data_IF_838169763988
#
_entry.id   IF_838169763988
#
_cell.length_a   1.000
_cell.length_b   1.000
_cell.length_c   1.000
_cell.angle_alpha   90.00
_cell.angle_beta   90.00
_cell.angle_gamma   90.00
#
_symmetry.space_group_name_H-M   'P 1'
#
loop_
_entity.id
_entity.type
_entity.pdbx_description
1 polymer ?
#
# COMPACT_ATOMS: atom_id res chain seq x y z
N UNK A 1 -61.28 36.57 -28.02
CA UNK A 1 -60.33 36.85 -27.43
C UNK A 1 -61.63 38.63 -26.18
N UNK A 2 -60.78 38.57 -25.46
CA UNK A 2 -61.38 40.34 -25.16
C UNK A 2 -60.79 41.41 -24.79
N UNK A 3 -60.66 42.91 -25.38
CA UNK A 3 -60.23 43.35 -25.53
C UNK A 3 -60.48 44.67 -24.20
N UNK A 4 -59.13 45.29 -23.90
CA UNK A 4 -59.59 45.87 -22.15
C UNK A 4 -58.66 46.97 -22.25
N UNK A 5 -58.83 47.96 -22.97
CA UNK A 5 -58.16 49.42 -22.68
C UNK A 5 -56.07 48.85 -23.63
N UNK A 6 -56.02 48.79 -22.88
CA UNK A 6 -54.23 48.67 -23.39
C UNK A 6 -54.18 47.50 -22.43
N UNK A 7 -55.00 46.31 -22.02
CA UNK A 7 -54.79 45.30 -22.08
C UNK A 7 -55.99 43.87 -22.46
N UNK A 8 -55.52 42.74 -22.91
CA UNK A 8 -55.92 41.94 -23.63
C UNK A 8 -56.32 40.43 -23.10
N UNK A 9 -57.15 40.15 -22.74
CA UNK A 9 -57.82 38.80 -22.55
C UNK A 9 -57.89 37.62 -23.62
N UNK A 10 -57.18 36.15 -22.72
CA UNK A 10 -56.95 35.64 -24.38
C UNK A 10 -57.17 34.33 -23.60
N UNK A 11 -57.79 33.63 -24.43
CA UNK A 11 -57.59 31.72 -24.15
C UNK A 11 -56.03 31.55 -24.62
N UNK A 12 -55.77 30.71 -24.00
CA UNK A 12 -54.59 29.68 -24.62
C UNK A 12 -54.85 28.14 -24.53
N UNK A 13 -54.88 27.32 -25.19
CA UNK A 13 -55.08 25.75 -25.09
C UNK A 13 -53.67 25.45 -25.76
N UNK A 14 -53.54 23.97 -25.03
CA UNK A 14 -52.64 23.01 -25.71
C UNK A 14 -53.37 21.26 -25.62
N UNK A 15 -53.21 20.87 -26.79
CA UNK A 15 -53.06 19.36 -26.53
C UNK A 15 -52.47 18.18 -25.72
N UNK A 16 -52.89 16.98 -25.92
CA UNK A 16 -52.62 15.97 -25.12
C UNK A 16 -50.66 15.63 -25.38
N UNK A 17 -50.63 15.86 -26.25
CA UNK A 17 -49.20 15.53 -26.84
C UNK A 17 -48.65 16.92 -27.65
N UNK A 18 -49.39 17.78 -27.44
CA UNK A 18 -48.56 19.32 -28.01
C UNK A 18 -47.94 20.09 -26.55
N UNK A 19 -46.40 20.18 -26.50
CA UNK A 19 -45.99 21.10 -25.69
C UNK A 19 -46.10 22.65 -25.89
N UNK A 20 -46.59 22.57 -27.09
CA UNK A 20 -46.93 24.38 -27.35
C UNK A 20 -47.94 24.70 -26.88
N UNK A 21 -47.69 26.22 -26.56
CA UNK A 21 -49.94 26.33 -26.48
C UNK A 21 -49.99 27.20 -28.06
N UNK A 22 -51.33 27.23 -28.28
CA UNK A 22 -51.85 28.26 -28.95
C UNK A 22 -52.95 28.58 -28.56
N UNK A 23 -52.87 30.17 -29.31
CA UNK A 23 -54.30 31.48 -29.03
C UNK A 23 -55.29 30.78 -29.63
N UNK A 24 -56.44 31.09 -28.91
CA UNK A 24 -57.76 30.82 -29.54
C UNK A 24 -58.00 32.39 -29.92
N UNK A 25 -58.23 32.65 -30.87
CA UNK A 25 -58.80 34.16 -31.66
C UNK A 25 -60.12 33.77 -31.76
N UNK A 26 -60.67 33.12 -31.71
CA UNK A 26 -62.61 32.57 -31.99
C UNK A 26 -63.54 32.36 -31.24
N UNK A 27 -62.90 32.16 -29.70
CA UNK A 27 -63.38 32.81 -29.31
C UNK A 27 -64.15 33.31 -28.76
N UNK A 28 -65.14 33.88 -28.17
CA UNK A 28 -65.55 34.80 -27.50
C UNK A 28 -65.83 34.79 -25.79
N UNK A 29 -64.58 35.55 -25.29
CA UNK A 29 -64.71 35.48 -23.73
C UNK A 29 -65.92 36.68 -23.00
N UNK A 30 -66.33 36.34 -22.05
CA UNK A 30 -67.64 36.88 -21.52
C UNK A 30 -66.75 37.66 -19.72
N UNK A 31 -66.76 38.63 -19.84
CA UNK A 31 -66.14 39.06 -18.73
C UNK A 31 -67.43 38.99 -17.52
N UNK A 32 -67.45 38.54 -16.07
CA UNK A 32 -68.45 38.04 -15.44
C UNK A 32 -68.03 39.83 -14.58
N UNK A 33 -68.52 41.09 -14.80
CA UNK A 33 -68.13 42.11 -13.66
C UNK A 33 -67.91 42.08 -12.67
N UNK A 34 -68.91 41.51 -12.27
CA UNK A 34 -69.80 41.14 -10.69
C UNK A 34 -68.98 40.05 -9.71
N UNK A 35 -68.29 39.36 -10.58
CA UNK A 35 -67.94 37.97 -9.90
C UNK A 35 -66.99 37.60 -10.38
N UNK A 36 -65.38 38.17 -10.84
CA UNK A 36 -64.15 37.68 -11.38
C UNK A 36 -64.12 36.65 -11.69
N UNK A 37 -65.09 36.57 -12.67
CA UNK A 37 -65.09 34.87 -13.36
C UNK A 37 -65.42 35.39 -15.20
N UNK A 38 -64.51 34.46 -15.72
CA UNK A 38 -64.47 34.58 -16.83
C UNK A 38 -65.50 33.44 -18.10
N UNK A 39 -66.67 33.94 -18.71
CA UNK A 39 -67.69 32.42 -19.03
C UNK A 39 -66.80 31.97 -20.30
N UNK A 40 -66.85 31.39 -20.96
CA UNK A 40 -66.44 30.98 -22.63
C UNK A 40 -67.21 29.99 -23.03
N UNK A 41 -67.82 29.69 -24.05
CA UNK A 41 -68.00 28.63 -24.87
C UNK A 41 -67.04 27.64 -26.02
N UNK A 42 -66.80 26.67 -25.39
CA UNK A 42 -66.01 25.76 -26.60
C UNK A 42 -66.96 24.35 -26.83
N UNK A 43 -66.31 24.49 -28.18
CA UNK A 43 -67.11 23.82 -29.44
C UNK A 43 -66.31 22.37 -29.28
N UNK A 44 -65.01 22.71 -28.83
CA UNK A 44 -63.62 21.31 -28.77
C UNK A 44 -63.32 20.97 -27.01
N UNK A 45 -63.09 20.13 -26.56
CA UNK A 45 -62.66 19.96 -25.63
C UNK A 45 -61.19 20.00 -25.35
N UNK A 46 -60.75 20.39 -24.73
CA UNK A 46 -59.21 20.97 -25.04
C UNK A 46 -58.60 20.39 -23.36
N UNK A 47 -57.66 19.36 -23.62
CA UNK A 47 -57.00 18.96 -22.12
C UNK A 47 -56.14 20.31 -21.18
N UNK A 48 -55.49 21.03 -21.54
CA UNK A 48 -55.14 22.01 -21.00
C UNK A 48 -55.80 23.34 -21.42
N UNK A 49 -55.82 24.25 -20.32
CA UNK A 49 -56.76 25.68 -21.04
C UNK A 49 -55.87 26.59 -19.82
N UNK A 50 -55.46 27.87 -20.35
CA UNK A 50 -55.33 29.16 -19.49
C UNK A 50 -55.45 30.19 -20.26
N UNK A 51 -56.55 30.74 -19.00
CA UNK A 51 -56.66 32.17 -19.73
C UNK A 51 -55.96 33.68 -19.38
N UNK A 52 -54.88 34.47 -20.07
CA UNK A 52 -53.78 34.77 -19.82
C UNK A 52 -54.78 36.48 -20.11
N UNK A 53 -54.39 37.23 -18.66
CA UNK A 53 -54.66 38.89 -19.36
C UNK A 53 -53.51 39.63 -19.30
N UNK A 54 -53.06 40.36 -20.38
CA UNK A 54 -51.62 40.65 -20.73
C UNK A 54 -51.63 42.33 -21.40
N UNK A 55 -50.43 43.06 -21.05
CA UNK A 55 -50.18 44.09 -21.26
C UNK A 55 -49.65 43.98 -23.08
N UNK A 56 -50.88 44.65 -23.97
CA UNK A 56 -50.31 44.63 -25.03
C UNK A 56 -49.11 45.56 -25.48
N UNK A 57 -49.13 46.30 -24.86
CA UNK A 57 -47.36 47.59 -24.46
C UNK A 57 -46.18 46.67 -24.76
N UNK A 58 -46.02 45.88 -23.52
CA UNK A 58 -45.42 44.87 -22.86
C UNK A 58 -44.78 44.14 -23.65
N UNK A 59 -46.31 43.32 -24.32
CA UNK A 59 -45.85 41.81 -24.84
C UNK A 59 -46.47 41.77 -26.24
N UNK A 60 -45.76 41.35 -27.57
CA UNK A 60 -46.55 40.71 -28.89
C UNK A 60 -47.59 39.64 -28.29
N UNK A 61 -48.64 39.29 -29.19
CA UNK A 61 -49.36 38.36 -29.05
C UNK A 61 -48.79 36.73 -29.72
N UNK A 62 -47.87 37.03 -29.94
CA UNK A 62 -46.79 35.91 -31.27
C UNK A 62 -45.87 35.49 -30.06
N UNK A 63 -45.51 36.27 -28.55
CA UNK A 63 -44.21 36.04 -27.80
C UNK A 63 -45.49 35.40 -26.42
N UNK A 64 -46.91 35.86 -26.28
CA UNK A 64 -47.36 34.92 -25.25
C UNK A 64 -47.46 33.42 -25.13
N UNK A 65 -47.44 32.70 -26.16
CA UNK A 65 -47.11 31.42 -25.67
C UNK A 65 -46.04 31.40 -25.81
N UNK A 66 -44.92 31.23 -25.87
CA UNK A 66 -43.85 31.45 -25.43
C UNK A 66 -43.69 31.38 -23.99
N UNK A 67 -43.79 32.35 -23.26
CA UNK A 67 -44.05 33.46 -22.19
C UNK A 67 -44.88 32.27 -21.38
N UNK A 68 -46.23 31.82 -21.52
CA UNK A 68 -47.09 30.49 -21.23
C UNK A 68 -46.30 29.63 -20.88
N UNK A 69 -45.62 29.23 -21.84
CA UNK A 69 -44.46 28.29 -21.90
C UNK A 69 -43.86 27.83 -20.60
N UNK A 70 -42.87 29.10 -21.14
CA UNK A 70 -41.96 29.28 -19.72
C UNK A 70 -42.71 29.30 -18.36
N UNK A 71 -43.90 29.88 -17.76
CA UNK A 71 -44.51 30.10 -16.61
C UNK A 71 -45.10 28.95 -16.64
N UNK A 72 -45.58 28.06 -17.40
CA UNK A 72 -45.73 26.37 -16.82
C UNK A 72 -44.36 25.26 -16.38
N UNK A 73 -43.54 26.07 -17.12
CA UNK A 73 -42.12 24.68 -16.62
C UNK A 73 -41.97 25.95 -15.63
N UNK A 74 -41.66 26.91 -14.66
CA UNK A 74 -41.24 27.80 -13.74
C UNK A 74 -42.38 26.64 -12.50
N UNK A 75 -43.91 27.23 -12.74
CA UNK A 75 -44.48 26.80 -12.09
C UNK A 75 -44.70 25.32 -11.54
N UNK A 76 -44.29 24.44 -12.66
CA UNK A 76 -44.23 22.72 -12.34
C UNK A 76 -42.41 22.66 -11.74
N UNK A 77 -41.89 23.29 -11.67
CA UNK A 77 -40.80 23.59 -10.60
C UNK A 77 -40.77 23.24 -9.15
N UNK A 78 -40.08 22.42 -8.23
CA UNK A 78 -40.65 21.75 -6.92
C UNK A 78 -39.12 22.46 -6.77
N UNK A 79 -38.60 22.71 -5.20
CA UNK A 79 -36.97 23.11 -4.33
C UNK A 79 -37.44 21.49 -3.30
N UNK A 80 -36.33 20.32 -3.85
CA UNK A 80 -36.33 19.54 -3.39
C UNK A 80 -34.99 19.44 -2.78
N UNK A 81 -35.15 19.00 -1.28
CA UNK A 81 -33.68 18.72 -0.77
C UNK A 81 -32.99 17.11 -0.61
N UNK A 82 -31.83 17.12 -0.75
CA UNK A 82 -31.29 15.98 -0.74
C UNK A 82 -29.96 15.83 0.16
N UNK A 83 -30.56 15.05 1.40
CA UNK A 83 -29.05 14.89 2.23
C UNK A 83 -28.92 13.21 2.76
N UNK A 84 -28.27 12.53 3.97
CA UNK A 84 -28.16 11.94 4.17
C UNK A 84 -27.74 11.88 5.59
N UNK A 85 -27.97 10.59 6.66
CA UNK A 85 -27.78 10.82 7.61
C UNK A 85 -27.14 9.59 8.15
N UNK A 86 -26.17 9.39 9.50
CA UNK A 86 -25.87 7.50 9.69
C UNK A 86 -26.40 7.33 11.29
N UNK A 87 -26.43 5.92 11.57
CA UNK A 87 -27.19 5.58 12.32
C UNK A 87 -26.45 5.68 13.30
N UNK A 88 -26.81 6.07 14.56
CA UNK A 88 -26.11 5.80 16.07
C UNK A 88 -25.50 5.14 16.22
N UNK A 89 -26.04 3.65 16.03
CA UNK A 89 -25.28 2.17 16.47
C UNK A 89 -24.90 1.88 15.66
N UNK A 90 -24.84 1.96 14.15
CA UNK A 90 -23.86 1.72 13.85
C UNK A 90 -23.23 2.32 11.99
N UNK A 91 -22.16 3.31 12.15
CA UNK A 91 -21.59 4.31 11.23
C UNK A 91 -22.00 3.79 10.02
N UNK A 92 -21.65 2.67 10.00
CA UNK A 92 -21.66 2.21 8.33
C UNK A 92 -22.83 2.21 7.77
N UNK A 93 -23.98 2.41 9.00
CA UNK A 93 -25.79 2.52 8.12
C UNK A 93 -25.77 3.91 8.08
N UNK A 94 -26.78 4.09 6.56
CA UNK A 94 -27.10 5.38 6.42
C UNK A 94 -28.26 5.52 5.40
N UNK A 95 -28.91 6.38 6.06
CA UNK A 95 -30.15 6.66 5.74
C UNK A 95 -30.69 8.19 4.73
N UNK A 96 -30.58 8.17 3.63
CA UNK A 96 -30.25 8.59 2.30
C UNK A 96 -31.56 9.19 1.95
N UNK A 97 -32.37 10.66 1.90
CA UNK A 97 -33.21 10.92 1.69
C UNK A 97 -33.29 11.92 0.59
N UNK A 98 -34.17 12.08 -0.48
CA UNK A 98 -34.96 13.13 -1.12
C UNK A 98 -36.18 13.63 -0.81
N UNK A 99 -36.26 14.82 -0.32
CA UNK A 99 -37.79 15.44 0.05
C UNK A 99 -38.15 16.48 -0.63
N UNK A 100 -39.57 17.29 -0.42
CA UNK A 100 -39.74 18.82 -0.43
C UNK A 100 -38.90 19.61 0.48
N UNK A 101 -38.32 20.39 0.32
CA UNK A 101 -37.43 21.56 0.62
C UNK A 101 -38.32 21.94 2.39
N UNK A 102 -39.93 22.19 1.79
CA UNK A 102 -40.86 23.11 2.91
C UNK A 102 -40.95 21.55 3.86
N UNK A 103 -40.53 20.57 3.81
CA UNK A 103 -40.68 19.09 4.58
C UNK A 103 -39.52 18.98 5.04
N UNK A 104 -38.31 19.33 5.03
CA UNK A 104 -37.23 19.24 5.45
C UNK A 104 -37.28 19.54 7.22
N UNK A 105 -37.67 19.75 7.75
CA UNK A 105 -37.60 19.72 9.58
C UNK A 105 -38.43 19.10 10.11
N UNK A 106 -39.53 18.73 9.15
CA UNK A 106 -40.42 17.19 10.22
C UNK A 106 -39.61 16.35 9.90
N UNK A 107 -38.86 15.67 8.62
CA UNK A 107 -38.35 14.93 7.93
C UNK A 107 -36.74 14.32 9.05
N UNK A 108 -36.10 15.71 9.08
CA UNK A 108 -34.74 15.46 10.14
C UNK A 108 -35.40 15.37 11.56
N UNK A 109 -36.47 15.44 11.69
CA UNK A 109 -37.26 15.08 13.46
C UNK A 109 -37.55 13.73 13.13
N UNK A 110 -38.43 13.41 12.23
CA UNK A 110 -38.91 11.85 12.30
C UNK A 110 -37.61 10.75 11.98
N UNK A 111 -36.55 11.31 11.32
CA UNK A 111 -35.22 10.56 10.80
C UNK A 111 -34.19 10.18 12.49
N UNK A 112 -34.13 11.57 13.36
CA UNK A 112 -33.77 11.41 14.49
C UNK A 112 -34.51 10.53 15.55
N UNK A 113 -35.70 10.85 15.50
CA UNK A 113 -36.60 9.30 15.98
C UNK A 113 -36.41 8.13 15.79
N UNK A 114 -35.56 7.57 14.72
CA UNK A 114 -35.25 6.62 14.40
C UNK A 114 -33.60 5.99 14.59
N UNK A 115 -33.07 6.87 15.93
CA UNK A 115 -31.58 6.65 15.88
C UNK A 115 -31.12 7.26 14.99
N UNK A 116 -30.76 7.92 13.72
CA UNK A 116 -29.74 8.75 12.90
C UNK A 116 -29.59 9.87 13.80
N UNK A 117 -28.40 10.28 13.47
CA UNK A 117 -27.48 11.39 13.38
C UNK A 117 -28.20 12.77 13.34
N UNK A 118 -28.21 13.49 13.69
CA UNK A 118 -28.58 14.94 13.76
C UNK A 118 -27.29 16.21 12.81
N UNK A 119 -26.20 15.56 12.84
CA UNK A 119 -25.23 16.34 13.08
C UNK A 119 -25.04 16.62 11.15
N UNK A 120 -24.61 17.94 10.65
CA UNK A 120 -24.64 18.86 9.35
C UNK A 120 -23.77 18.16 8.20
N UNK A 121 -24.53 16.76 8.16
CA UNK A 121 -24.09 16.09 7.07
C UNK A 121 -24.31 16.65 6.18
N UNK A 122 -23.91 16.77 4.68
CA UNK A 122 -24.02 17.85 3.69
C UNK A 122 -25.80 17.92 3.37
N UNK A 123 -26.74 18.43 3.41
CA UNK A 123 -28.00 19.62 2.46
C UNK A 123 -27.42 19.85 1.21
N UNK A 124 -28.23 19.88 -0.18
CA UNK A 124 -27.81 20.02 -1.56
C UNK A 124 -29.68 20.11 -2.01
N UNK A 125 -29.99 21.92 -1.89
CA UNK A 125 -30.56 21.62 -2.64
C UNK A 125 -30.73 21.63 -4.11
N UNK A 126 -32.01 20.88 -4.90
CA UNK A 126 -31.96 21.02 -6.26
C UNK A 126 -33.33 21.13 -6.44
N UNK A 127 -33.60 21.81 -8.03
CA UNK A 127 -34.87 22.30 -8.38
C UNK A 127 -34.90 20.83 -9.39
N UNK A 128 -36.39 20.42 -9.26
CA UNK A 128 -37.06 19.36 -9.73
C UNK A 128 -38.35 19.46 -10.17
N UNK A 129 -39.01 18.36 -11.03
CA UNK A 129 -40.36 18.30 -11.21
C UNK A 129 -41.08 17.45 -10.82
N UNK A 130 -42.58 17.51 -10.47
CA UNK A 130 -43.28 16.37 -10.04
C UNK A 130 -43.15 14.77 -10.96
N UNK A 131 -43.39 14.14 -10.60
CA UNK A 131 -43.03 12.96 -10.76
C UNK A 131 -41.72 12.20 -12.03
N UNK A 132 -40.68 13.37 -11.85
CA UNK A 132 -39.61 13.73 -12.52
C UNK A 132 -38.59 12.08 -12.16
N UNK A 133 -38.00 11.25 -13.24
CA UNK A 133 -37.29 10.35 -12.82
C UNK A 133 -35.90 10.29 -12.51
N UNK A 134 -35.17 9.81 -11.30
CA UNK A 134 -34.57 10.17 -10.69
C UNK A 134 -33.62 8.94 -10.70
N UNK A 135 -32.09 8.69 -10.52
CA UNK A 135 -31.27 7.86 -10.76
C UNK A 135 -30.13 8.21 -9.69
N UNK A 136 -30.00 7.43 -8.42
CA UNK A 136 -28.95 7.73 -7.28
C UNK A 136 -27.59 6.84 -7.20
N UNK A 137 -26.98 6.92 -7.86
CA UNK A 137 -25.75 6.27 -7.94
C UNK A 137 -24.70 7.08 -7.03
N UNK A 138 -23.75 5.42 -6.43
CA UNK A 138 -22.49 5.53 -5.70
C UNK A 138 -21.10 5.72 -6.86
N UNK A 139 -20.49 6.42 -6.20
CA UNK A 139 -18.69 6.65 -6.78
C UNK A 139 -17.76 6.95 -6.12
N UNK A 140 -16.01 6.51 -6.42
CA UNK A 140 -15.66 6.64 -5.00
C UNK A 140 -15.22 5.19 -4.22
N UNK A 141 -14.39 5.85 -3.10
CA UNK A 141 -14.00 4.88 -2.49
C UNK A 141 -15.03 4.20 -1.35
N UNK A 142 -15.94 4.69 -1.41
CA UNK A 142 -17.34 4.25 -0.41
C UNK A 142 -18.05 3.86 -1.21
N UNK A 143 -19.25 2.40 -1.35
CA UNK A 143 -20.16 1.83 -1.63
C UNK A 143 -21.26 1.14 -1.03
N UNK A 144 -22.12 0.80 -1.57
CA UNK A 144 -23.02 -0.16 -0.66
C UNK A 144 -22.63 -1.34 -0.89
N UNK A 145 -22.94 -2.37 0.68
CA UNK A 145 -22.42 -3.38 0.30
C UNK A 145 -23.37 -3.97 -0.52
N UNK A 146 -24.16 -4.30 -1.01
CA UNK A 146 -25.11 -4.99 -1.79
C UNK A 146 -24.90 -4.62 -3.23
N UNK A 147 -24.14 -4.95 -4.35
CA UNK A 147 -24.04 -4.20 -5.60
C UNK A 147 -25.17 -4.09 -6.27
N UNK A 148 -26.48 -4.44 -6.17
CA UNK A 148 -27.79 -4.14 -6.56
C UNK A 148 -28.56 -2.61 -6.06
N UNK A 149 -27.62 -2.52 -5.01
CA UNK A 149 -28.29 -1.25 -4.55
C UNK A 149 -27.33 0.02 -5.13
N UNK A 150 -25.94 -0.24 -5.76
CA UNK A 150 -25.21 1.05 -6.56
C UNK A 150 -25.37 2.30 -7.38
N UNK A 151 -26.80 1.54 -7.67
CA UNK A 151 -27.91 2.27 -8.83
C UNK A 151 -29.35 1.81 -8.77
N UNK A 152 -29.84 2.97 -8.07
CA UNK A 152 -31.56 3.22 -7.43
C UNK A 152 -32.01 4.05 -8.69
N UNK A 153 -32.95 3.88 -8.92
CA UNK A 153 -34.32 4.85 -9.62
C UNK A 153 -35.07 4.77 -9.01
N UNK A 154 -35.93 6.32 -8.92
CA UNK A 154 -37.23 6.70 -7.32
C UNK A 154 -37.35 8.02 -8.76
N UNK A 155 -39.17 7.87 -8.20
CA UNK A 155 -39.64 9.55 -8.76
C UNK A 155 -39.45 10.02 -7.78
N UNK A 156 -39.66 11.77 -8.04
CA UNK A 156 -40.04 12.83 -7.17
C UNK A 156 -41.16 12.75 -7.03
N UNK A 157 -41.89 12.94 -5.65
CA UNK A 157 -43.02 13.54 -5.13
C UNK A 157 -43.14 14.79 -4.03
N UNK A 158 -43.84 15.46 -4.48
CA UNK A 158 -43.76 16.52 -3.35
C UNK A 158 -43.97 16.16 -1.98
N UNK A 159 -45.28 15.38 -2.06
CA UNK A 159 -45.81 14.56 -0.63
C UNK A 159 -45.08 12.95 -0.23
N UNK A 160 -44.47 12.84 -0.93
CA UNK A 160 -44.05 11.40 -0.90
C UNK A 160 -42.17 11.47 -0.94
N UNK A 161 -42.04 11.37 0.52
CA UNK A 161 -40.07 11.42 0.42
C UNK A 161 -39.59 9.95 -0.06
N UNK A 162 -38.40 10.10 -0.87
CA UNK A 162 -37.87 9.21 -1.03
C UNK A 162 -36.73 8.58 0.51
N UNK A 163 -37.11 7.53 0.47
CA UNK A 163 -35.89 7.30 1.59
C UNK A 163 -35.41 5.78 1.04
N UNK A 164 -33.79 6.22 1.23
CA UNK A 164 -33.09 4.67 0.93
C UNK A 164 -32.21 4.50 1.64
N UNK A 165 -31.99 3.24 2.51
CA UNK A 165 -31.01 3.07 3.42
C UNK A 165 -30.20 1.80 3.33
N UNK A 166 -29.19 1.60 3.47
CA UNK A 166 -27.65 0.90 2.96
C UNK A 166 -26.84 0.83 3.82
N UNK A 167 -25.96 0.04 4.02
CA UNK A 167 -24.71 -0.29 4.71
C UNK A 167 -23.55 0.04 3.92
N UNK A 168 -23.00 0.79 4.03
CA UNK A 168 -21.88 1.09 3.09
C UNK A 168 -20.29 0.70 3.52
N UNK A 169 -19.52 0.37 2.35
CA UNK A 169 -18.02 -0.29 2.94
C UNK A 169 -17.08 0.41 1.83
N UNK A 170 -15.91 0.48 2.31
CA UNK A 170 -14.71 0.73 1.29
C UNK A 170 -14.64 -0.49 0.11
N UNK A 171 -14.20 -0.06 -0.67
CA UNK A 171 -13.52 -0.69 -1.81
C UNK A 171 -11.78 -1.12 -1.78
N UNK A 172 -11.68 -0.08 -1.60
CA UNK A 172 -9.83 -0.24 -1.30
C UNK A 172 -9.49 0.42 0.09
N UNK A 173 -9.21 -0.81 1.16
CA UNK A 173 -8.87 -0.30 2.22
C UNK A 173 -7.48 0.35 2.31
N UNK A 174 -6.35 0.28 1.35
CA UNK A 174 -5.10 0.68 1.16
C UNK A 174 -4.89 1.76 0.15
N UNK A 175 -6.26 2.55 -0.22
CA UNK A 175 -6.51 4.13 -0.75
C UNK A 175 -6.49 4.86 0.43
N UNK A 176 -6.70 6.28 0.26
CA UNK A 176 -6.10 7.05 0.76
C UNK A 176 -5.55 7.09 2.01
N UNK A 177 -4.36 6.87 2.17
CA UNK A 177 -3.38 6.52 3.15
C UNK A 177 -2.89 7.35 3.88
N UNK A 178 -2.94 9.18 3.40
CA UNK A 178 -2.79 9.95 4.44
C UNK A 178 -4.47 10.74 5.12
N UNK A 179 -5.62 10.15 4.59
CA UNK A 179 -6.67 10.42 5.43
C UNK A 179 -7.15 9.17 7.05
N UNK A 180 -7.99 9.96 7.55
CA UNK A 180 -8.86 8.98 8.86
C UNK A 180 -9.83 8.54 8.50
N UNK A 181 -10.34 9.21 7.01
CA UNK A 181 -11.68 8.31 6.55
C UNK A 181 -11.58 8.06 5.10
N UNK A 182 -11.99 7.42 4.71
CA UNK A 182 -12.35 6.63 3.41
C UNK A 182 -13.56 7.57 2.79
N UNK A 183 -13.47 8.16 1.35
CA UNK A 183 -14.10 9.13 0.65
C UNK A 183 -15.15 8.61 -0.51
N UNK A 184 -16.38 8.71 -0.19
CA UNK A 184 -16.79 8.20 -1.78
C UNK A 184 -17.87 9.66 -1.86
N UNK A 185 -18.80 9.36 -3.10
CA UNK A 185 -19.75 10.17 -3.37
C UNK A 185 -21.23 9.52 -3.64
N UNK A 186 -21.94 10.60 -3.41
CA UNK A 186 -23.46 10.05 -3.73
C UNK A 186 -23.87 10.98 -4.82
N UNK A 187 -24.30 10.28 -6.15
CA UNK A 187 -24.88 11.33 -6.95
C UNK A 187 -26.20 11.04 -7.31
N UNK A 188 -26.83 12.06 -7.89
CA UNK A 188 -28.08 12.03 -8.42
C UNK A 188 -28.33 12.88 -9.95
N UNK A 189 -29.05 11.32 -10.83
CA UNK A 189 -28.72 11.86 -12.42
C UNK A 189 -30.38 12.08 -12.49
N UNK A 190 -30.62 12.79 -13.59
CA UNK A 190 -31.94 12.63 -14.17
C UNK A 190 -31.35 12.35 -15.88
N UNK A 191 -32.53 11.72 -16.28
CA UNK A 191 -32.86 11.76 -17.90
C UNK A 191 -33.38 12.76 -18.68
N UNK A 192 -32.83 13.60 -19.26
CA UNK A 192 -33.42 14.66 -19.97
C UNK A 192 -32.73 13.97 -21.36
N UNK A 193 -34.25 14.06 -22.72
CA UNK A 193 -34.12 14.08 -24.09
C UNK A 193 -34.16 15.59 -24.33
N UNK A 194 -33.29 15.54 -25.49
CA UNK A 194 -32.79 17.19 -26.13
C UNK A 194 -32.49 16.45 -27.28
N UNK A 195 -33.20 17.52 -28.23
CA UNK A 195 -33.29 17.52 -29.55
C UNK A 195 -31.84 18.51 -30.00
N UNK A 196 -31.50 17.10 -31.40
CA UNK A 196 -29.71 17.37 -31.24
C UNK A 196 -30.23 18.24 -32.57
N UNK A 197 -30.21 19.60 -32.90
CA UNK A 197 -30.18 20.68 -34.26
C UNK A 197 -28.62 19.94 -34.56
N UNK A 198 -29.06 19.24 -36.09
CA UNK A 198 -27.50 18.33 -36.31
C UNK A 198 -26.93 19.91 -36.91
N UNK A 199 -25.40 19.62 -36.06
CA UNK A 199 -24.03 20.23 -36.44
C UNK A 199 -24.44 20.24 -38.43
N UNK A 200 -24.85 21.12 -39.17
CA UNK A 200 -24.27 21.36 -40.53
C UNK A 200 -22.57 21.21 -40.75
N UNK A 201 -21.96 20.21 -40.93
CA UNK A 201 -20.60 20.04 -41.28
C UNK A 201 -20.54 20.39 -42.60
N UNK A 202 -20.58 21.39 -42.95
CA UNK A 202 -20.70 21.99 -44.18
C UNK A 202 -19.20 21.37 -45.40
N UNK A 203 -19.36 20.09 -45.49
CA UNK A 203 -18.85 19.34 -46.83
C UNK A 203 -19.61 19.69 -47.79
N UNK A 204 -19.11 20.54 -48.92
CA UNK A 204 -19.61 20.62 -50.41
C UNK A 204 -19.84 19.24 -50.75
N UNK A 205 -20.98 19.18 -51.14
CA UNK A 205 -21.76 17.91 -52.31
C UNK A 205 -22.82 17.69 -52.09
N UNK A 206 -23.87 17.92 -53.47
CA UNK A 206 -24.98 17.67 -53.99
C UNK A 206 -26.19 17.63 -53.22
N UNK A 207 -27.03 17.91 -53.70
CA UNK A 207 -28.54 17.97 -53.32
C UNK A 207 -28.92 16.86 -53.04
N UNK A 208 -29.55 16.44 -52.18
CA UNK A 208 -30.47 15.40 -51.96
C UNK A 208 -31.79 15.92 -50.72
N UNK A 209 -32.45 16.22 -50.50
CA UNK A 209 -33.53 16.91 -49.86
C UNK A 209 -33.94 15.36 -48.59
N UNK A 210 -33.11 15.51 -47.83
CA UNK A 210 -32.91 14.53 -46.78
C UNK A 210 -33.74 15.08 -45.82
N UNK A 211 -34.68 14.14 -45.42
CA UNK A 211 -35.75 14.52 -44.20
C UNK A 211 -35.01 14.44 -43.30
N UNK A 212 -34.49 15.55 -42.36
CA UNK A 212 -33.95 15.44 -41.33
C UNK A 212 -34.47 14.78 -39.76
N UNK A 213 -34.26 13.40 -40.01
CA UNK A 213 -34.88 12.72 -38.85
C UNK A 213 -34.16 13.32 -37.24
N UNK A 214 -35.05 13.69 -36.71
CA UNK A 214 -35.02 14.08 -35.49
C UNK A 214 -34.90 13.30 -34.94
N UNK A 215 -33.64 12.49 -34.05
CA UNK A 215 -32.78 11.78 -33.22
C UNK A 215 -33.31 12.15 -32.08
N UNK A 216 -34.13 12.00 -31.28
CA UNK A 216 -34.09 12.31 -29.66
C UNK A 216 -33.27 11.49 -29.08
N UNK A 217 -32.19 12.12 -28.26
CA UNK A 217 -30.53 11.54 -27.47
C UNK A 217 -31.22 11.81 -25.95
N UNK A 218 -31.40 10.24 -25.24
CA UNK A 218 -31.51 11.07 -23.83
C UNK A 218 -30.46 10.81 -23.54
N UNK A 219 -29.75 12.01 -22.75
CA UNK A 219 -28.22 11.89 -21.64
C UNK A 219 -28.73 12.13 -20.14
N UNK A 220 -27.52 11.31 -19.55
CA UNK A 220 -27.93 11.53 -17.71
C UNK A 220 -27.14 12.68 -17.69
N UNK A 221 -28.06 13.82 -16.98
CA UNK A 221 -27.42 15.11 -16.39
C UNK A 221 -27.06 14.71 -14.67
N UNK A 222 -25.89 15.12 -14.07
CA UNK A 222 -25.99 14.83 -12.58
C UNK A 222 -26.48 16.31 -11.93
N UNK A 223 -27.27 16.41 -11.73
CA UNK A 223 -27.85 17.10 -10.35
C UNK A 223 -27.03 17.60 -9.58
N UNK A 224 -26.95 17.10 -8.42
CA UNK A 224 -26.28 16.94 -7.81
C UNK A 224 -25.04 15.65 -7.02
N UNK A 225 -24.05 15.88 -6.32
CA UNK A 225 -23.09 15.54 -5.84
C UNK A 225 -23.08 15.58 -4.14
N UNK A 226 -23.08 14.55 -3.61
CA UNK A 226 -22.98 14.40 -1.82
C UNK A 226 -21.27 13.79 -1.49
N UNK A 227 -20.98 14.31 -0.79
CA UNK A 227 -19.59 13.58 -0.17
C UNK A 227 -19.98 12.42 1.17
N UNK A 228 -19.78 11.01 1.03
CA UNK A 228 -19.70 10.57 1.85
C UNK A 228 -18.29 10.04 2.20
N UNK A 229 -18.14 10.26 3.48
CA UNK A 229 -16.82 10.03 4.55
C UNK A 229 -17.68 8.22 5.12
N UNK A 230 -16.39 7.78 5.49
CA UNK A 230 -16.34 6.64 6.26
C UNK A 230 -14.90 6.35 7.03
N UNK A 231 -14.74 6.56 8.65
CA UNK A 231 -14.09 6.53 9.97
C UNK A 231 -13.48 5.37 9.02
N UNK A 232 -11.79 5.08 9.17
CA UNK A 232 -11.03 4.39 9.13
C UNK A 232 -10.75 3.96 10.34
N UNK A 233 -10.91 1.96 10.68
CA UNK A 233 -10.35 2.14 11.73
C UNK A 233 -9.27 2.21 12.41
N UNK A 234 -8.96 2.50 13.78
CA UNK A 234 -8.15 2.92 14.16
C UNK A 234 -6.65 2.18 13.74
N UNK A 235 -5.64 2.80 12.82
CA UNK A 235 -4.71 1.69 12.71
C UNK A 235 -4.19 1.76 13.72
N UNK A 236 -3.58 0.39 14.22
CA UNK A 236 -2.89 -0.60 14.61
C UNK A 236 -1.59 -0.15 14.51
N UNK A 237 -1.08 0.15 15.20
CA UNK A 237 0.28 0.57 14.93
C UNK A 237 1.41 -0.24 15.09
N UNK A 238 1.35 -1.31 14.02
CA UNK A 238 2.17 -2.09 14.24
C UNK A 238 3.07 -1.87 15.09
N UNK A 239 3.46 -2.48 17.02
CA UNK A 239 4.81 -2.66 17.71
C UNK A 239 5.79 -2.26 17.11
N UNK A 240 6.65 -1.59 17.71
CA UNK A 240 8.12 -1.42 16.73
C UNK A 240 8.74 -3.02 16.60
N UNK A 241 9.11 -3.44 15.51
CA UNK A 241 9.08 -5.01 15.69
C UNK A 241 10.71 -4.44 16.35
N UNK A 242 10.41 -5.09 17.61
CA UNK A 242 11.62 -5.62 18.50
C UNK A 242 12.76 -6.49 17.89
N UNK A 243 13.68 -5.85 16.84
CA UNK A 243 14.71 -6.30 15.97
C UNK A 243 15.37 -7.07 17.46
N UNK A 244 15.59 -8.51 16.59
CA UNK A 244 15.98 -9.52 17.84
C UNK A 244 17.38 -8.70 18.10
N UNK A 245 18.05 -8.54 19.23
CA UNK A 245 19.19 -8.46 19.67
C UNK A 245 20.09 -9.37 18.67
N UNK A 246 20.86 -8.86 17.90
CA UNK A 246 21.52 -9.57 16.81
C UNK A 246 23.00 -9.87 17.30
N UNK A 247 22.83 -11.08 18.25
CA UNK A 247 24.38 -11.54 18.52
C UNK A 247 25.05 -11.50 16.96
N UNK A 248 26.53 -11.89 17.12
CA UNK A 248 27.17 -12.36 16.21
C UNK A 248 28.19 -13.37 17.03
N UNK A 249 28.53 -14.41 15.92
CA UNK A 249 29.75 -15.60 16.91
C UNK A 249 31.21 -15.27 16.48
N UNK A 250 31.83 -15.18 17.11
CA UNK A 250 32.93 -14.51 17.73
C UNK A 250 34.04 -15.74 16.54
N UNK A 251 34.60 -15.14 15.40
CA UNK A 251 35.69 -15.46 15.48
C UNK A 251 37.14 -14.51 14.87
N UNK A 252 38.14 -14.98 16.18
CA UNK A 252 38.97 -13.87 16.41
C UNK A 252 38.85 -12.82 17.50
N UNK A 253 39.32 -12.09 17.45
CA UNK A 253 40.06 -10.88 18.45
C UNK A 253 38.58 -10.29 19.06
N UNK A 254 37.94 -9.59 17.74
CA UNK A 254 36.70 -8.76 18.22
C UNK A 254 35.04 -9.83 18.58
N UNK A 255 35.67 -9.88 19.86
CA UNK A 255 34.55 -10.82 20.62
C UNK A 255 32.80 -9.60 20.99
N UNK A 256 31.66 -10.44 21.47
CA UNK A 256 31.14 -9.24 21.99
C UNK A 256 31.50 -8.90 23.12
N UNK A 257 31.89 -9.79 23.72
CA UNK A 257 32.46 -9.41 25.15
C UNK A 257 33.56 -8.17 24.90
N UNK A 258 34.54 -8.10 24.23
CA UNK A 258 34.99 -6.94 23.93
C UNK A 258 34.24 -5.76 23.43
N UNK A 259 33.49 -5.74 22.72
CA UNK A 259 32.53 -4.88 21.70
C UNK A 259 31.97 -3.85 23.24
N UNK A 260 31.22 -4.95 24.44
CA UNK A 260 30.62 -4.62 25.77
C UNK A 260 31.68 -3.52 26.59
N UNK A 261 32.93 -4.09 26.55
CA UNK A 261 33.91 -3.48 27.15
C UNK A 261 34.55 -2.03 26.65
N UNK A 262 35.14 -2.24 24.99
CA UNK A 262 34.91 -0.95 24.44
C UNK A 262 33.87 0.37 24.50
N UNK A 263 32.54 -0.25 24.72
CA UNK A 263 31.57 0.50 24.42
C UNK A 263 31.09 1.31 25.80
N UNK A 264 31.62 0.67 26.88
CA UNK A 264 31.47 1.07 28.23
C UNK A 264 32.23 2.11 28.67
N UNK A 265 33.29 1.62 28.01
CA UNK A 265 34.77 2.79 28.33
C UNK A 265 34.48 3.73 27.08
N UNK A 266 33.67 4.20 26.24
CA UNK A 266 33.42 4.93 25.55
C UNK A 266 32.59 6.28 25.75
N UNK A 267 32.91 7.08 26.39
CA UNK A 267 31.79 8.17 27.41
C UNK A 267 31.63 9.45 26.51
N UNK A 268 29.88 9.74 26.70
CA UNK A 268 29.74 10.79 25.90
C UNK A 268 29.65 10.65 24.60
N UNK A 269 29.95 11.69 23.45
CA UNK A 269 29.99 11.80 22.37
C UNK A 269 31.29 11.17 21.46
N UNK A 270 32.08 10.43 22.44
CA UNK A 270 33.16 9.98 21.77
C UNK A 270 33.06 8.21 20.87
N UNK A 271 31.93 7.81 21.24
CA UNK A 271 31.24 6.60 19.96
C UNK A 271 31.19 7.13 18.58
N UNK A 272 30.23 9.13 18.80
CA UNK A 272 29.81 9.31 17.48
C UNK A 272 31.18 9.61 16.48
N UNK A 273 32.11 10.24 17.38
CA UNK A 273 33.82 10.74 16.62
C UNK A 273 33.75 9.03 16.12
N UNK A 274 34.28 8.05 16.69
CA UNK A 274 34.49 7.11 16.70
C UNK A 274 33.90 6.48 15.12
N UNK A 275 32.58 6.47 15.21
CA UNK A 275 31.40 6.15 13.99
C UNK A 275 32.15 6.39 12.89
N UNK A 276 32.13 8.24 12.84
CA UNK A 276 32.44 8.95 11.94
C UNK A 276 34.20 8.75 11.35
N UNK A 277 34.85 7.77 12.16
CA UNK A 277 36.35 7.87 12.08
C UNK A 277 36.29 6.06 11.23
N UNK A 278 35.56 5.74 11.80
CA UNK A 278 35.15 4.41 11.11
C UNK A 278 34.43 4.25 9.88
N UNK A 279 33.74 5.60 8.86
CA UNK A 279 32.96 5.93 8.21
C UNK A 279 31.57 5.39 8.02
N UNK A 280 31.21 5.63 9.48
CA UNK A 280 29.52 5.53 9.30
C UNK A 280 28.98 6.76 8.73
N UNK A 281 27.65 6.42 7.98
CA UNK A 281 27.30 7.93 7.57
C UNK A 281 26.17 8.90 8.59
N UNK A 282 26.28 10.08 8.49
CA UNK A 282 25.92 10.69 9.49
C UNK A 282 24.34 10.41 9.67
N UNK A 283 23.25 10.11 8.71
CA UNK A 283 21.95 9.21 8.84
C UNK A 283 21.77 8.05 9.75
N UNK A 284 22.89 7.15 9.40
CA UNK A 284 23.24 5.83 10.01
C UNK A 284 23.41 5.94 11.88
N UNK A 285 24.13 7.09 11.67
CA UNK A 285 24.71 7.22 13.30
C UNK A 285 23.61 7.76 14.30
N UNK A 286 22.35 9.10 13.35
CA UNK A 286 21.28 9.17 14.13
C UNK A 286 20.28 8.06 14.28
N UNK A 287 20.56 7.36 13.49
CA UNK A 287 19.32 6.04 13.52
C UNK A 287 20.06 5.28 14.36
N UNK A 288 21.36 4.70 15.00
CA UNK A 288 21.52 4.05 15.56
C UNK A 288 21.16 4.20 17.18
N UNK A 289 21.68 6.02 17.11
CA UNK A 289 21.32 6.57 18.58
C UNK A 289 20.09 6.56 18.91
N UNK A 290 18.91 6.72 17.57
CA UNK A 290 17.49 7.11 18.35
C UNK A 290 17.13 5.34 18.19
N UNK A 291 17.37 4.39 17.70
CA UNK A 291 16.83 2.82 18.13
C UNK A 291 17.25 2.07 19.36
N UNK A 292 18.63 2.65 19.75
CA UNK A 292 18.99 2.00 20.60
C UNK A 292 19.87 2.70 22.10
N UNK A 293 19.30 4.20 22.17
CA UNK A 293 19.63 4.87 22.95
C UNK A 293 21.17 4.65 24.24
N UNK A 294 21.15 4.00 25.28
CA UNK A 294 22.33 3.85 25.77
C UNK A 294 23.31 2.90 25.51
N UNK A 295 22.62 1.64 24.85
CA UNK A 295 23.34 0.62 23.60
C UNK A 295 23.87 1.37 22.81
N UNK A 296 23.75 2.42 22.46
CA UNK A 296 24.13 3.05 21.15
C UNK A 296 25.26 2.94 20.90
N UNK A 297 26.39 3.00 21.89
CA UNK A 297 28.10 2.60 21.12
C UNK A 297 28.79 1.01 21.08
N UNK A 298 27.35 -0.17 21.97
CA UNK A 298 27.71 -1.38 21.31
C UNK A 298 27.17 -1.53 19.79
N UNK A 299 25.58 -1.22 20.08
CA UNK A 299 25.33 -1.54 18.26
C UNK A 299 26.31 -0.52 17.33
N UNK A 300 26.84 0.62 17.19
CA UNK A 300 27.71 1.22 16.38
C UNK A 300 29.03 0.34 15.83
N UNK A 301 29.27 -0.44 17.23
CA UNK A 301 30.89 -1.38 16.57
C UNK A 301 30.07 -2.41 16.38
N UNK A 302 28.90 -3.27 16.38
CA UNK A 302 28.59 -4.15 15.68
C UNK A 302 27.96 -3.90 14.31
N UNK A 303 27.13 -3.15 14.15
CA UNK A 303 26.86 -2.04 12.79
C UNK A 303 28.31 -2.34 11.69
N UNK A 304 29.37 -1.39 12.49
CA UNK A 304 30.22 -1.32 11.91
C UNK A 304 31.26 -2.72 11.34
N UNK A 305 31.16 -3.71 11.83
CA UNK A 305 31.99 -4.99 12.32
C UNK A 305 31.02 -5.36 11.11
N UNK A 306 29.89 -5.36 11.36
CA UNK A 306 29.09 -6.74 9.50
C UNK A 306 29.11 -5.59 8.65
N UNK A 307 29.91 -4.67 8.50
CA UNK A 307 29.63 -3.70 6.91
C UNK A 307 31.26 -3.54 6.56
N UNK A 308 31.94 -4.27 7.56
CA UNK A 308 33.61 -4.21 6.91
C UNK A 308 34.08 -5.45 6.40
N UNK A 309 34.36 -5.36 4.78
CA UNK A 309 34.87 -6.76 4.39
C UNK A 309 35.24 -7.81 5.42
N UNK A 310 35.40 -9.21 5.02
CA UNK A 310 35.92 -10.10 5.70
C UNK A 310 37.63 -10.25 5.66
N UNK A 311 37.78 -9.83 4.51
CA UNK A 311 39.28 -9.68 3.86
C UNK A 311 39.98 -8.56 4.68
N UNK A 312 39.64 -7.77 5.41
CA UNK A 312 40.06 -6.72 6.17
C UNK A 312 40.34 -6.63 7.64
N UNK A 313 41.70 -6.19 8.15
CA UNK A 313 41.99 -6.49 9.02
C UNK A 313 41.30 -5.24 10.24
N UNK A 314 39.91 -5.82 10.37
CA UNK A 314 39.43 -5.26 11.84
C UNK A 314 39.58 -5.16 12.21
N UNK A 315 40.80 -5.71 13.01
CA UNK A 315 41.48 -5.52 14.23
C UNK A 315 41.99 -3.75 14.05
N UNK A 316 42.85 -3.81 13.13
CA UNK A 316 43.86 -2.48 12.66
C UNK A 316 42.82 -1.50 12.56
N UNK A 317 41.78 -1.81 11.92
CA UNK A 317 41.10 -0.81 11.33
C UNK A 317 40.66 0.04 12.58
N UNK A 318 40.15 -1.10 13.87
CA UNK A 318 39.46 -0.45 14.67
C UNK A 318 40.40 -0.04 15.48
N UNK A 319 41.74 -0.16 15.97
CA UNK A 319 43.14 0.57 16.71
C UNK A 319 43.14 2.01 16.15
N UNK A 320 43.01 2.33 14.68
CA UNK A 320 43.37 3.43 13.80
C UNK A 320 42.03 4.65 14.54
N UNK A 321 40.94 3.83 14.29
CA UNK A 321 39.71 4.34 14.58
C UNK A 321 40.21 4.98 16.11
N UNK A 322 40.13 4.44 17.25
CA UNK A 322 40.66 4.59 18.54
C UNK A 322 41.57 5.52 18.53
N UNK A 323 42.66 5.41 17.80
CA UNK A 323 43.78 6.46 18.35
C UNK A 323 43.04 7.51 17.32
N UNK A 324 42.25 7.85 16.27
CA UNK A 324 42.40 8.81 15.75
C UNK A 324 41.07 9.89 16.69
N UNK A 325 40.48 9.39 17.96
CA UNK A 325 39.65 9.37 18.61
C UNK A 325 40.57 10.21 19.85
N UNK A 326 41.80 10.01 19.82
CA UNK A 326 42.56 10.12 21.13
C UNK A 326 42.17 9.18 22.10
N UNK A 327 41.69 7.50 21.99
CA UNK A 327 41.88 6.74 22.91
C UNK A 327 42.57 5.67 22.60
N UNK A 328 43.94 6.10 22.85
CA UNK A 328 45.04 5.53 23.34
C UNK A 328 45.21 4.17 23.78
N UNK A 329 44.48 4.54 25.22
CA UNK A 329 44.52 3.68 26.14
C UNK A 329 43.56 2.22 25.31
N UNK A 330 42.66 2.57 24.88
CA UNK A 330 41.41 1.23 24.68
C UNK A 330 42.43 0.71 23.63
N UNK A 331 43.13 1.57 22.11
CA UNK A 331 43.68 1.04 21.27
C UNK A 331 45.08 -0.05 21.58
N UNK A 332 45.72 0.55 22.77
CA UNK A 332 46.57 -0.12 23.14
C UNK A 332 46.47 -1.81 23.92
N UNK A 333 44.50 -1.77 24.61
CA UNK A 333 44.84 -3.08 25.04
C UNK A 333 44.28 -4.15 23.91
N UNK A 334 43.47 -3.58 22.94
CA UNK A 334 43.21 -4.17 21.68
C UNK A 334 44.51 -4.74 20.95
N UNK A 335 45.54 -4.15 21.40
CA UNK A 335 46.90 -4.47 20.39
C UNK A 335 47.40 -5.76 21.20
N UNK A 336 47.29 -5.89 22.47
CA UNK A 336 47.81 -6.69 23.75
C UNK A 336 47.27 -7.89 23.27
N UNK A 337 45.50 -7.93 23.04
CA UNK A 337 45.07 -8.89 23.09
C UNK A 337 45.10 -9.95 21.51
N UNK A 338 45.56 -8.60 20.45
CA UNK A 338 45.86 -9.30 19.51
C UNK A 338 47.06 -9.98 19.47
N UNK A 339 48.05 -9.67 19.77
CA UNK A 339 49.43 -10.35 20.49
C UNK A 339 49.59 -11.75 21.00
N UNK A 340 48.45 -11.89 22.30
CA UNK A 340 48.31 -12.78 23.00
C UNK A 340 47.75 -14.19 22.09
N UNK A 341 46.76 -13.68 21.51
CA UNK A 341 45.71 -14.55 20.83
C UNK A 341 46.98 -15.38 19.15
N UNK A 342 47.43 -14.30 19.18
CA UNK A 342 48.58 -14.52 18.04
C UNK A 342 49.44 -15.71 18.65
N UNK A 343 50.35 -15.61 20.09
CA UNK A 343 50.91 -16.63 21.29
C UNK A 343 50.38 -17.89 21.23
N UNK A 344 49.02 -17.83 21.32
CA UNK A 344 47.72 -18.73 21.85
C UNK A 344 48.05 -20.01 20.19
N UNK A 345 48.02 -19.42 18.90
CA UNK A 345 47.66 -19.87 17.80
C UNK A 345 49.32 -20.93 17.30
N UNK A 346 50.27 -20.31 18.50
CA UNK A 346 51.33 -20.94 17.55
C UNK A 346 51.35 -21.74 17.85
N UNK A 347 50.88 -22.26 19.64
CA UNK A 347 51.17 -23.80 20.40
C UNK A 347 49.97 -24.71 20.08
N UNK A 348 48.72 -24.33 19.83
CA UNK A 348 47.32 -25.05 19.16
C UNK A 348 47.87 -26.02 17.89
N UNK A 349 48.91 -25.71 17.19
CA UNK A 349 49.04 -26.33 16.01
C UNK A 349 49.14 -27.72 15.74
N UNK A 350 49.98 -28.05 16.66
CA UNK A 350 50.89 -29.67 16.53
C UNK A 350 49.88 -30.72 16.66
N UNK A 351 48.75 -30.06 17.67
CA UNK A 351 47.89 -31.55 18.32
C UNK A 351 46.92 -31.54 17.39
N UNK A 352 46.28 -30.33 17.03
CA UNK A 352 45.12 -30.53 16.03
C UNK A 352 45.66 -31.49 14.29
N UNK A 353 46.81 -31.13 14.11
CA UNK A 353 47.50 -31.81 12.71
C UNK A 353 47.51 -33.15 13.11
N UNK A 354 48.08 -33.81 14.23
CA UNK A 354 47.68 -34.85 14.82
C UNK A 354 46.24 -35.62 14.67
N UNK A 355 45.33 -35.10 15.17
CA UNK A 355 43.59 -35.12 14.69
C UNK A 355 43.70 -35.55 13.53
N UNK A 356 43.67 -34.72 12.59
CA UNK A 356 43.20 -34.94 10.98
C UNK A 356 44.34 -36.26 10.07
N UNK A 357 45.56 -36.15 10.84
CA UNK A 357 46.23 -37.25 10.06
C UNK A 357 46.11 -38.53 10.44
N UNK A 358 45.16 -38.80 12.43
CA UNK A 358 44.82 -39.87 12.19
C UNK A 358 43.76 -40.99 11.74
N UNK A 359 42.99 -40.40 11.01
CA UNK A 359 42.34 -41.50 10.60
C UNK A 359 42.87 -41.53 9.39
N UNK A 360 43.36 -40.97 8.57
CA UNK A 360 44.60 -41.82 7.51
C UNK A 360 45.63 -42.56 7.76
N UNK A 361 46.28 -42.12 8.91
CA UNK A 361 47.55 -43.68 9.43
C UNK A 361 46.67 -44.75 9.97
N UNK A 362 45.46 -44.51 10.33
CA UNK A 362 44.34 -45.66 10.61
C UNK A 362 44.12 -46.51 9.44
N UNK A 363 44.00 -46.04 8.50
CA UNK A 363 43.76 -46.51 7.24
C UNK A 363 45.36 -47.25 6.31
N UNK A 364 45.74 -46.68 6.26
CA UNK A 364 46.92 -47.00 5.69
C UNK A 364 47.49 -48.33 6.21
N UNK A 365 47.26 -48.49 8.19
CA UNK A 365 47.16 -49.65 8.52
C UNK A 365 46.72 -50.74 8.44
N UNK A 366 45.19 -50.44 8.05
CA UNK A 366 44.76 -51.49 8.05
C UNK A 366 44.86 -52.52 6.60
N UNK A 367 46.26 -51.45 5.89
CA UNK A 367 46.46 -52.49 4.67
C UNK A 367 47.61 -53.24 5.08
N UNK A 368 47.23 -55.00 5.28
CA UNK A 368 48.49 -55.48 5.83
C UNK A 368 49.80 -55.45 4.37
N UNK A 369 49.46 -55.32 3.39
CA UNK A 369 51.00 -54.87 2.41
C UNK A 369 51.56 -53.23 2.81
N UNK A 370 50.82 -52.65 3.51
CA UNK A 370 51.80 -51.48 3.70
C UNK A 370 52.65 -51.60 5.14
N UNK A 371 51.89 -52.62 5.81
CA UNK A 371 52.22 -52.88 7.07
C UNK A 371 53.42 -53.60 7.05
N UNK A 372 53.17 -54.66 6.05
CA UNK A 372 54.67 -55.77 5.61
C UNK A 372 55.78 -54.70 5.50
N UNK A 373 55.93 -53.34 4.93
CA UNK A 373 56.97 -52.37 4.22
C UNK A 373 57.20 -50.98 5.06
N UNK A 374 55.98 -50.97 6.05
CA UNK A 374 56.62 -50.24 7.05
C UNK A 374 57.83 -50.02 7.50
N UNK A 375 59.19 -49.92 7.33
CA UNK A 375 60.52 -49.57 7.34
C UNK A 375 60.65 -48.92 6.38
N UNK A 376 60.64 -49.77 4.66
CA UNK A 376 60.32 -48.81 3.62
C UNK A 376 59.52 -47.18 4.11
N UNK A 377 58.09 -47.34 4.43
CA UNK A 377 57.64 -46.19 4.48
C UNK A 377 57.97 -45.39 5.57
N UNK A 378 58.59 -45.69 6.55
CA UNK A 378 59.11 -44.93 7.40
C UNK A 378 60.68 -44.10 6.86
N UNK A 379 61.54 -44.56 5.99
CA UNK A 379 62.04 -44.24 5.04
C UNK A 379 61.86 -43.44 4.33
N UNK A 380 60.86 -43.26 3.33
CA UNK A 380 60.26 -42.43 2.63
C UNK A 380 59.90 -41.29 3.20
N UNK A 381 59.16 -41.44 4.66
CA UNK A 381 58.82 -40.50 5.41
C UNK A 381 59.94 -39.21 6.16
N UNK A 382 61.25 -40.10 5.41
CA UNK A 382 62.59 -39.34 6.28
C UNK A 382 62.77 -39.68 7.69
N UNK A 383 62.33 -40.89 8.34
CA UNK A 383 62.82 -41.06 9.97
C UNK A 383 64.16 -41.10 9.37
N UNK A 384 65.14 -41.40 10.28
CA UNK A 384 66.57 -41.47 10.74
C UNK A 384 66.87 -43.05 10.72
N UNK A 385 67.97 -43.57 10.81
CA UNK A 385 67.82 -45.45 11.00
C UNK A 385 67.68 -45.79 12.35
N UNK A 386 68.44 -44.84 13.31
CA UNK A 386 68.49 -44.82 14.41
C UNK A 386 66.93 -45.17 15.15
N UNK A 387 66.21 -43.58 14.75
CA UNK A 387 64.64 -44.24 14.87
C UNK A 387 63.87 -45.35 14.52
N UNK A 388 64.01 -45.52 13.05
CA UNK A 388 63.38 -46.65 12.73
C UNK A 388 63.89 -48.00 13.70
N UNK A 389 64.92 -47.86 13.96
CA UNK A 389 65.35 -49.26 14.97
C UNK A 389 64.54 -48.93 16.57
N UNK A 390 64.80 -47.76 16.85
CA UNK A 390 63.85 -47.43 18.38
C UNK A 390 62.31 -48.26 18.20
N UNK A 391 61.75 -47.58 16.91
CA UNK A 391 60.00 -48.42 16.83
C UNK A 391 60.40 -49.66 16.71
N UNK A 392 61.31 -50.52 16.00
CA UNK A 392 61.37 -51.96 16.55
C UNK A 392 61.73 -52.57 17.22
N UNK A 393 62.52 -51.83 18.55
CA UNK A 393 62.90 -52.33 19.64
C UNK A 393 61.33 -52.45 20.14
N UNK A 394 60.85 -51.20 20.50
CA UNK A 394 59.87 -50.83 21.46
C UNK A 394 58.27 -51.44 20.87
N UNK A 395 58.60 -51.69 19.98
CA UNK A 395 56.86 -52.44 19.82
C UNK A 395 57.08 -53.59 19.06
N UNK A 396 56.36 -54.58 19.48
CA UNK A 396 56.23 -56.07 19.16
C UNK A 396 55.40 -56.34 17.76
N UNK A 397 54.69 -55.73 17.58
CA UNK A 397 53.36 -55.59 16.46
C UNK A 397 53.52 -54.93 14.82
N UNK A 398 54.10 -55.13 14.04
CA UNK A 398 54.32 -54.55 12.82
C UNK A 398 53.23 -53.63 12.71
N UNK A 399 51.81 -53.35 12.62
CA UNK A 399 50.50 -52.52 12.71
C UNK A 399 51.06 -51.34 13.51
N UNK A 400 51.73 -51.67 14.93
CA UNK A 400 52.13 -50.76 15.79
C UNK A 400 53.23 -49.35 15.43
N UNK A 401 54.34 -50.52 14.90
CA UNK A 401 55.30 -50.19 14.13
C UNK A 401 54.99 -49.22 12.85
N UNK A 402 54.03 -49.77 12.27
CA UNK A 402 53.72 -48.53 11.15
C UNK A 402 52.73 -47.25 11.64
N UNK A 403 52.13 -47.60 12.86
CA UNK A 403 51.57 -46.21 13.24
C UNK A 403 52.31 -45.14 13.72
N UNK A 404 53.22 -45.71 14.60
CA UNK A 404 54.38 -44.93 15.33
C UNK A 404 55.30 -44.23 14.15
N UNK A 405 55.53 -44.91 13.17
CA UNK A 405 56.35 -44.46 12.55
C UNK A 405 55.85 -42.76 11.43
N UNK A 406 54.19 -42.79 10.95
CA UNK A 406 53.01 -42.46 10.83
C UNK A 406 53.35 -41.16 11.54
N UNK A 407 53.08 -41.51 12.89
CA UNK A 407 52.99 -40.34 13.76
C UNK A 407 54.48 -39.51 14.20
N UNK A 408 55.31 -40.25 14.45
CA UNK A 408 56.51 -39.60 14.67
C UNK A 408 56.72 -38.30 13.52
N UNK A 409 56.68 -38.62 12.17
CA UNK A 409 57.29 -37.68 11.10
C UNK A 409 55.92 -36.78 10.85
N UNK A 410 54.28 -36.97 11.39
CA UNK A 410 53.83 -36.09 11.60
C UNK A 410 53.94 -34.55 12.94
N UNK A 411 54.65 -35.11 13.99
CA UNK A 411 55.35 -34.48 15.39
C UNK A 411 56.58 -33.25 14.79
N UNK A 412 57.19 -33.94 13.94
CA UNK A 412 58.99 -33.85 14.00
C UNK A 412 58.95 -32.79 12.08
N UNK A 413 57.74 -33.30 11.76
CA UNK A 413 58.18 -32.61 10.02
C UNK A 413 57.37 -31.02 9.92
N UNK A 414 57.92 -29.93 9.85
CA UNK A 414 57.22 -28.58 9.30
C UNK A 414 56.02 -28.62 8.23
N UNK A 415 55.82 -29.66 7.67
CA UNK A 415 55.00 -30.08 6.28
C UNK A 415 54.40 -31.32 6.66
N UNK A 416 53.80 -31.42 7.71
CA UNK A 416 52.90 -33.48 7.68
C UNK A 416 51.40 -32.90 7.21
N UNK A 417 50.99 -32.83 6.31
CA UNK A 417 49.55 -32.62 5.44
C UNK A 417 49.33 -33.90 4.52
N UNK A 418 47.88 -34.06 4.17
CA UNK A 418 47.41 -35.40 3.60
C UNK A 418 47.96 -35.61 2.14
N UNK A 419 48.05 -34.45 1.72
CA UNK A 419 48.66 -34.06 0.29
C UNK A 419 50.26 -34.75 -0.03
N UNK A 420 50.75 -34.68 0.73
CA UNK A 420 52.42 -34.63 1.36
C UNK A 420 52.44 -36.70 1.48
N UNK A 421 51.49 -36.91 2.37
CA UNK A 421 51.39 -38.09 3.00
C UNK A 421 51.28 -39.18 1.72
N UNK A 422 49.99 -38.65 0.72
CA UNK A 422 49.20 -39.71 -0.31
C UNK A 422 50.46 -39.28 -1.25
N UNK A 423 50.83 -38.63 -1.79
CA UNK A 423 52.40 -38.26 -2.74
C UNK A 423 53.55 -39.39 -1.94
N UNK A 424 53.87 -39.52 -0.79
CA UNK A 424 54.66 -40.86 -0.12
C UNK A 424 53.75 -42.17 -0.75
N UNK A 425 52.75 -42.03 -0.50
CA UNK A 425 51.89 -43.81 -0.70
C UNK A 425 51.74 -43.35 -2.50
N UNK A 426 51.74 -42.71 -2.90
CA UNK A 426 52.37 -43.17 -4.42
C UNK A 426 53.41 -43.67 -5.24
N UNK A 427 54.59 -43.06 -4.46
CA UNK A 427 55.79 -43.39 -4.97
C UNK A 427 56.25 -45.08 -4.22
N UNK A 428 55.37 -45.55 -2.90
CA UNK A 428 55.38 -46.91 -2.63
C UNK A 428 54.62 -47.91 -3.57
N UNK A 429 53.80 -47.12 -4.51
CA UNK A 429 53.53 -47.72 -5.46
C UNK A 429 51.78 -48.23 -4.93
N UNK A 430 51.32 -47.65 -3.72
CA UNK A 430 49.70 -47.80 -3.50
C UNK A 430 48.95 -46.79 -4.01
N UNK A 431 48.99 -46.83 -4.94
CA UNK A 431 47.79 -45.59 -6.04
C UNK A 431 46.60 -45.50 -5.00
N UNK A 432 45.84 -46.60 -5.27
CA UNK A 432 44.39 -46.57 -4.64
C UNK A 432 44.53 -46.48 -3.16
N UNK A 433 45.45 -46.92 -2.48
CA UNK A 433 45.07 -46.34 -1.18
C UNK A 433 45.89 -44.60 -1.23
N UNK A 434 46.22 -44.27 -1.73
CA UNK A 434 46.83 -42.46 -1.56
C UNK A 434 45.16 -41.77 -2.14
N UNK A 435 44.29 -42.34 -3.04
CA UNK A 435 43.25 -41.37 -3.36
C UNK A 435 42.31 -41.68 -2.54
N UNK A 436 42.02 -42.99 -1.93
CA UNK A 436 41.20 -42.64 -0.65
C UNK A 436 41.85 -41.89 0.81
N UNK A 437 43.07 -41.93 0.89
CA UNK A 437 43.13 -41.04 1.67
C UNK A 437 43.20 -39.25 1.52
N UNK A 438 43.21 -38.96 -0.04
CA UNK A 438 43.39 -37.53 -0.34
C UNK A 438 41.48 -37.21 -0.26
N UNK A 439 40.66 -38.26 -0.48
CA UNK A 439 39.53 -38.25 -0.47
C UNK A 439 38.84 -38.28 1.23
N UNK A 440 39.67 -37.89 2.26
CA UNK A 440 40.20 -37.78 3.54
C UNK A 440 39.72 -36.75 3.81
N UNK A 441 40.80 -35.96 3.59
CA UNK A 441 41.07 -34.72 3.97
C UNK A 441 39.66 -33.77 3.20
#
# INVERSE_FOLDING_TARGET
MLDLNNERLVLLYSGSNDNTWHIDTDIQLIDSKTHDIITTNIQYLHNRIIVARYDKQLMSLKQLPKTICLFEQTLNQRSATLFFRRRLTNINEICIVCCSSQRLDTIENDIHQENYSIENEQIKEIILQEGQILELRFRGNVIPKNKHQQLVQFTFNTYFPFYFETNIIEIDKYSQHLSSYYYGFLQIYSKQKFLRNGIKEIEKKKQQLDIVKQDWQETDICLTELLLTLPKPPVEIRTPIQKSLTTFTAEGVLTPTLFRDISTSLVGDEWRRLARRLGMTRIRIEAIEHDYHEDAPYYMLFAWFKRVPRSSDKVLLLIHGLMNINRWDLAQDLQSIKDDKRTEQGTFSKDEQLKLLRAPFIRICQRDECVRIWKQLARELMLTNDIIQHIEQQYPSKHERCLRSLEHWALNQTRADIPCLARIIRTLGFKPLAREIENMA
#
